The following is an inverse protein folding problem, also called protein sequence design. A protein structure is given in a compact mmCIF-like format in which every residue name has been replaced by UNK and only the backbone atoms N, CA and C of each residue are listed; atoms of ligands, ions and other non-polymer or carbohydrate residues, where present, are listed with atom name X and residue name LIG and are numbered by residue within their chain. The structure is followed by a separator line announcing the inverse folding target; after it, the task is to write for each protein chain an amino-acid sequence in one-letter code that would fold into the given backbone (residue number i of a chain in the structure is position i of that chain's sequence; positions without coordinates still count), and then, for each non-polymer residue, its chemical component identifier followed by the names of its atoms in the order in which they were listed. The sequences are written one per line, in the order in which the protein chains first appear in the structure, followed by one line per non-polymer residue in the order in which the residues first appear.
data_IF_083006827140
#
_entry.id   IF_083006827140
#
_cell.length_a   1.000
_cell.length_b   1.000
_cell.length_c   1.000
_cell.angle_alpha   90.00
_cell.angle_beta   90.00
_cell.angle_gamma   90.00
#
_symmetry.space_group_name_H-M   'P 1'
#
loop_
_entity.id
_entity.type
_entity.pdbx_description
1 polymer ?
#
# COMPACT_ATOMS: atom_id res chain seq x y z
N UNK A 1 -7.39 8.71 -21.17
CA UNK A 1 -6.87 9.79 -21.07
C UNK A 1 -6.68 9.61 -19.05
N UNK A 2 -5.75 9.95 -18.36
CA UNK A 2 -5.71 10.15 -16.99
C UNK A 2 -5.31 11.88 -16.56
N UNK A 3 -5.58 12.71 -16.85
CA UNK A 3 -5.41 14.13 -16.42
C UNK A 3 -5.05 14.09 -15.08
N UNK A 4 -3.54 13.61 -14.54
CA UNK A 4 -3.27 14.05 -12.77
C UNK A 4 -3.22 15.86 -12.86
N UNK A 5 -4.31 15.91 -11.52
CA UNK A 5 -4.06 17.63 -11.10
C UNK A 5 -2.55 18.02 -10.48
N UNK A 6 -1.77 16.82 -10.17
CA UNK A 6 -0.67 16.96 -9.99
C UNK A 6 0.99 16.05 -10.42
N UNK A 7 2.00 16.78 -10.47
CA UNK A 7 3.18 16.37 -10.78
C UNK A 7 2.95 14.65 -10.29
N UNK A 8 3.44 13.76 -10.87
CA UNK A 8 3.45 12.26 -9.99
C UNK A 8 4.95 12.07 -9.26
N UNK A 9 4.90 12.13 -7.98
CA UNK A 9 6.05 11.87 -7.04
C UNK A 9 6.70 10.63 -7.71
N UNK A 10 8.14 10.87 -7.72
CA UNK A 10 8.87 9.29 -7.47
C UNK A 10 9.30 8.33 -6.30
N UNK A 11 8.13 7.78 -5.99
CA UNK A 11 8.21 7.72 -4.82
C UNK A 11 9.60 6.60 -3.93
N UNK A 12 10.00 6.21 -4.75
CA UNK A 12 11.59 5.18 -4.70
C UNK A 12 12.32 6.41 -4.11
N UNK A 13 12.54 7.52 -4.04
CA UNK A 13 13.16 8.58 -3.88
C UNK A 13 12.85 8.46 -2.29
N UNK A 14 11.79 7.98 -1.69
CA UNK A 14 12.14 8.26 0.12
C UNK A 14 12.39 6.80 0.48
N UNK A 15 12.75 5.60 -0.54
CA UNK A 15 13.37 4.42 -0.39
C UNK A 15 12.32 2.94 -0.76
N UNK A 16 12.52 1.80 -0.42
CA UNK A 16 12.23 0.91 -0.99
C UNK A 16 10.99 0.49 -0.23
N UNK A 17 10.71 1.02 0.79
CA UNK A 17 10.01 0.47 1.81
C UNK A 17 8.74 1.86 2.56
N UNK A 18 7.47 1.36 2.64
CA UNK A 18 6.58 2.08 2.86
C UNK A 18 6.15 1.22 4.44
N UNK A 19 5.76 1.87 5.31
CA UNK A 19 4.77 1.47 6.59
C UNK A 19 3.04 2.27 6.42
N UNK A 20 2.15 1.76 6.26
CA UNK A 20 0.69 1.99 5.96
C UNK A 20 -0.23 1.55 7.66
N UNK A 21 -0.27 2.39 8.80
CA UNK A 21 -1.32 2.17 9.84
C UNK A 21 -2.66 1.85 9.31
N UNK A 22 -3.77 1.77 9.70
CA UNK A 22 -4.76 1.50 9.11
C UNK A 22 -5.20 0.46 8.02
N UNK A 23 -4.30 0.00 7.42
CA UNK A 23 -4.04 -0.47 6.20
C UNK A 23 -5.31 -1.88 6.43
N UNK A 24 -6.23 -2.37 6.64
CA UNK A 24 -6.94 -3.12 6.88
C UNK A 24 -8.15 -3.14 6.33
N UNK A 25 -8.69 -1.78 5.79
CA UNK A 25 -9.74 -0.90 5.17
C UNK A 25 -9.89 0.33 4.47
N UNK A 26 -10.59 0.48 3.51
CA UNK A 26 -10.91 2.48 3.59
C UNK A 26 -9.78 2.58 2.58
N UNK A 27 -9.71 3.93 2.64
CA UNK A 27 -8.66 5.04 2.33
C UNK A 27 -7.02 4.61 2.02
N UNK A 28 -6.99 3.90 3.31
CA UNK A 28 -5.52 3.07 3.49
C UNK A 28 -5.21 1.96 3.27
N UNK A 29 -6.03 1.12 3.15
CA UNK A 29 -6.50 0.17 1.91
C UNK A 29 -5.56 0.31 0.50
N UNK A 30 -6.73 1.09 0.04
CA UNK A 30 -6.47 1.76 -1.50
C UNK A 30 -4.81 2.11 -1.46
N UNK A 31 -4.23 2.94 -0.64
CA UNK A 31 -3.56 3.43 -0.52
C UNK A 31 -2.13 3.19 -0.58
N UNK A 32 -2.23 1.62 0.38
CA UNK A 32 -1.45 0.54 0.64
C UNK A 32 -1.51 -0.15 -1.16
N UNK A 33 -2.55 -0.32 -1.64
CA UNK A 33 -2.39 -1.08 -3.28
C UNK A 33 -1.76 0.19 -4.25
N UNK A 34 -2.06 1.63 -3.83
CA UNK A 34 -0.97 2.44 -5.05
C UNK A 34 -0.14 1.97 -4.67
N UNK A 35 0.74 2.20 -3.42
CA UNK A 35 1.96 2.46 -3.01
C UNK A 35 2.86 0.72 -3.80
N UNK A 36 1.87 -0.45 -3.59
CA UNK A 36 2.48 -1.40 -3.89
C UNK A 36 2.85 -1.85 -5.42
N UNK A 37 2.11 -1.12 -5.98
CA UNK A 37 1.83 -0.87 -7.53
C UNK A 37 3.32 0.28 -8.10
N UNK A 38 3.72 0.47 -7.19
CA UNK A 38 5.35 1.44 -7.30
C UNK A 38 6.44 0.88 -6.68
N UNK A 39 5.96 -0.71 -6.77
CA UNK A 39 7.21 -1.76 -6.40
C UNK A 39 7.81 -1.28 -5.06
N UNK A 40 7.63 -1.06 -4.27
CA UNK A 40 7.60 -0.71 -2.58
C UNK A 40 7.36 -2.04 -1.62
N UNK A 41 8.16 -2.11 -0.70
CA UNK A 41 8.15 -3.30 -0.07
C UNK A 41 6.98 -2.63 1.31
N UNK A 42 5.93 -3.20 1.46
CA UNK A 42 4.96 -2.74 2.53
C UNK A 42 5.20 -3.53 3.67
N UNK A 43 5.07 -2.03 4.90
CA UNK A 43 4.55 -2.82 6.39
C UNK A 43 3.07 -2.46 6.73
N UNK A 44 2.28 -3.87 6.72
CA UNK A 44 0.82 -2.90 7.29
C UNK A 44 0.82 -3.32 8.55
N UNK A 45 -0.25 -2.09 9.03
CA UNK A 45 -0.19 -2.17 11.10
C UNK A 45 -1.18 -1.83 11.07
N UNK A 46 -1.91 -2.58 12.20
CA UNK A 46 -3.34 -2.35 12.53
C UNK A 46 -3.47 -3.67 13.67
N UNK A 47 -5.08 -3.17 14.70
CA UNK A 47 -4.70 -3.67 15.68
C UNK A 47 -6.16 -5.33 15.70
N UNK A 48 -6.24 -5.03 14.60
CA UNK A 48 -7.64 -6.47 14.25
C UNK A 48 -6.64 -7.53 13.64
N UNK A 49 -5.98 -8.33 14.23
CA UNK A 49 -4.43 -9.23 13.99
C UNK A 49 -5.54 -10.15 12.66
N UNK A 50 -6.56 -10.79 12.71
CA UNK A 50 -7.19 -11.48 11.53
C UNK A 50 -7.38 -10.75 10.66
N UNK A 51 -7.88 -9.57 10.55
CA UNK A 51 -8.34 -8.52 9.51
C UNK A 51 -6.55 -8.30 8.58
N UNK A 52 -5.56 -7.89 9.34
CA UNK A 52 -4.71 -7.72 9.01
C UNK A 52 -3.68 -9.59 8.43
N UNK A 53 -3.97 -9.91 8.55
CA UNK A 53 -3.55 -11.69 7.73
C UNK A 53 -4.34 -11.64 6.71
N UNK A 54 -5.59 -11.44 6.66
CA UNK A 54 -6.20 -11.63 5.62
C UNK A 54 -5.77 -10.44 4.64
N UNK A 55 -5.74 -9.02 4.60
CA UNK A 55 -5.16 -8.33 3.93
C UNK A 55 -3.73 -8.57 3.41
N UNK A 56 -3.14 -9.45 4.52
CA UNK A 56 -1.14 -8.94 3.96
C UNK A 56 -1.35 -10.31 3.35
N UNK A 57 -2.12 -11.42 3.01
CA UNK A 57 -2.09 -12.41 2.10
C UNK A 57 -2.46 -11.85 0.74
N UNK A 58 -4.15 -11.16 0.62
CA UNK A 58 -4.25 -10.51 -0.25
C UNK A 58 -3.15 -9.80 -1.40
N UNK A 59 -2.22 -8.77 -0.41
CA UNK A 59 -1.44 -8.27 -1.16
C UNK A 59 -0.49 -8.78 -1.53
N UNK A 60 -0.02 -10.00 -0.75
CA UNK A 60 0.65 -10.88 -1.70
C UNK A 60 0.69 -11.96 -2.50
N UNK A 61 -0.24 -12.26 -3.08
CA UNK A 61 -1.13 -12.78 -3.69
C UNK A 61 -0.89 -11.85 -5.49
N UNK A 62 -1.46 -10.59 -4.71
CA UNK A 62 -1.45 -9.69 -5.87
C UNK A 62 -0.09 -9.09 -6.46
N UNK A 63 0.79 -8.50 -5.29
CA UNK A 63 1.94 -8.41 -5.69
C UNK A 63 3.37 -8.68 -4.93
N UNK A 64 3.46 -10.16 -5.77
CA UNK A 64 4.86 -10.76 -5.15
C UNK A 64 5.73 -10.33 -5.29
#
# INVERSE_FOLDING_TARGET
MRFLLTNPKRLKRYGSWAMVTGATDGIERAFAHELAKHDLNLILVSINPSKLASVSDDFRQEFP
#
